data_IF_905649306771
#
_entry.id   IF_905649306771
#
_cell.length_a   1.000
_cell.length_b   1.000
_cell.length_c   1.000
_cell.angle_alpha   90.00
_cell.angle_beta   90.00
_cell.angle_gamma   90.00
#
_symmetry.space_group_name_H-M   'P 1'
#
loop_
_entity.id
_entity.type
_entity.pdbx_description
1 polymer ?
#
# COMPACT_ATOMS: atom_id res chain seq x y z
N UNK A 1 17.81 -35.96 -60.01
CA UNK A 1 16.84 -35.91 -58.85
C UNK A 1 17.67 -37.34 -58.46
N UNK A 2 17.99 -37.32 -56.78
CA UNK A 2 17.61 -36.15 -56.20
C UNK A 2 18.50 -36.53 -54.67
N UNK A 3 17.57 -35.25 -54.19
CA UNK A 3 18.33 -34.88 -52.59
C UNK A 3 18.34 -36.02 -51.52
N UNK A 4 19.13 -36.10 -50.62
CA UNK A 4 18.33 -35.79 -49.40
C UNK A 4 19.95 -35.01 -48.16
N UNK A 5 20.01 -33.81 -48.03
CA UNK A 5 20.72 -32.78 -47.14
C UNK A 5 19.92 -32.85 -46.04
N UNK A 6 19.45 -33.27 -45.31
CA UNK A 6 18.23 -33.37 -44.17
C UNK A 6 18.40 -33.72 -43.16
N UNK A 7 19.12 -34.57 -42.81
CA UNK A 7 19.10 -34.97 -41.06
C UNK A 7 19.94 -34.10 -40.11
N UNK A 8 20.85 -33.69 -40.56
CA UNK A 8 22.19 -32.77 -39.78
C UNK A 8 21.72 -31.55 -39.60
N UNK A 9 20.81 -30.68 -40.17
CA UNK A 9 20.26 -29.22 -40.25
C UNK A 9 19.22 -29.63 -39.29
N UNK A 10 18.34 -30.42 -38.70
CA UNK A 10 17.43 -30.63 -38.03
C UNK A 10 17.27 -30.45 -36.19
N UNK A 11 19.21 -30.79 -35.95
CA UNK A 11 19.96 -31.50 -34.80
C UNK A 11 20.56 -30.37 -34.82
N UNK A 12 21.16 -29.61 -35.04
CA UNK A 12 21.63 -28.26 -34.74
C UNK A 12 20.29 -27.18 -33.88
N UNK A 13 19.44 -26.69 -34.83
CA UNK A 13 17.89 -26.30 -34.19
C UNK A 13 17.59 -26.67 -33.10
N UNK A 14 17.71 -27.72 -32.89
CA UNK A 14 16.99 -28.40 -30.94
C UNK A 14 18.48 -27.59 -30.07
N UNK A 15 19.27 -27.80 -30.29
CA UNK A 15 20.44 -27.16 -29.36
C UNK A 15 20.76 -25.75 -29.08
N UNK A 16 20.37 -24.98 -30.36
CA UNK A 16 19.85 -23.68 -30.57
C UNK A 16 19.15 -22.57 -29.86
N UNK A 17 17.90 -23.82 -30.34
CA UNK A 17 16.95 -23.26 -29.95
C UNK A 17 17.12 -23.61 -27.58
N UNK A 18 17.76 -24.61 -27.69
CA UNK A 18 17.36 -24.37 -26.04
C UNK A 18 18.86 -23.45 -25.39
N UNK A 19 19.67 -23.22 -26.14
CA UNK A 19 20.67 -22.33 -25.58
C UNK A 19 20.32 -20.84 -25.56
N UNK A 20 19.02 -20.28 -26.44
CA UNK A 20 18.48 -18.99 -27.06
C UNK A 20 17.48 -18.97 -25.19
N UNK A 21 17.05 -20.29 -25.36
CA UNK A 21 15.44 -20.35 -24.16
C UNK A 21 16.67 -20.10 -22.85
N UNK A 22 17.32 -20.48 -22.28
CA UNK A 22 17.72 -20.45 -20.73
C UNK A 22 18.61 -19.62 -21.45
N UNK A 23 19.26 -18.66 -21.92
CA UNK A 23 19.92 -17.04 -21.91
C UNK A 23 18.72 -15.99 -21.83
N UNK A 24 17.62 -16.24 -22.14
CA UNK A 24 16.31 -15.10 -22.30
C UNK A 24 16.03 -15.12 -20.72
N UNK A 25 15.66 -16.78 -20.27
CA UNK A 25 15.52 -17.08 -18.34
C UNK A 25 16.49 -16.49 -17.53
N UNK A 26 17.34 -16.33 -18.19
CA UNK A 26 18.58 -15.60 -17.40
C UNK A 26 18.83 -13.91 -17.13
N UNK A 27 17.99 -13.52 -18.67
CA UNK A 27 18.14 -12.07 -18.18
C UNK A 27 16.46 -11.04 -17.53
N UNK A 28 15.62 -12.53 -17.61
CA UNK A 28 14.26 -12.26 -17.31
C UNK A 28 14.62 -11.65 -15.52
N UNK A 29 15.93 -12.47 -15.27
CA UNK A 29 16.26 -12.75 -13.67
C UNK A 29 16.96 -11.52 -13.01
N UNK A 30 17.29 -10.86 -13.60
CA UNK A 30 18.92 -9.77 -13.16
C UNK A 30 18.01 -8.23 -13.59
N UNK A 31 16.61 -7.78 -13.39
CA UNK A 31 16.53 -6.21 -12.95
C UNK A 31 15.75 -5.91 -12.44
N UNK A 32 15.61 -6.51 -11.16
CA UNK A 32 15.03 -5.87 -9.89
C UNK A 32 15.76 -5.07 -9.46
N UNK A 33 16.31 -3.47 -9.55
CA UNK A 33 16.85 -2.32 -9.46
C UNK A 33 16.21 -1.51 -10.01
N UNK A 34 15.33 -0.82 -9.59
CA UNK A 34 14.91 0.25 -9.90
C UNK A 34 14.31 0.43 -8.81
N UNK A 35 14.78 1.28 -7.73
CA UNK A 35 14.24 2.14 -6.40
C UNK A 35 13.73 3.06 -6.97
N UNK A 36 12.92 3.04 -8.03
CA UNK A 36 11.71 4.68 -7.97
C UNK A 36 10.84 4.34 -6.58
N UNK A 37 11.16 5.02 -5.66
CA UNK A 37 10.16 5.24 -4.69
C UNK A 37 9.04 4.78 -4.50
N UNK A 38 8.24 3.55 -4.59
CA UNK A 38 6.90 2.91 -4.34
C UNK A 38 7.12 3.57 -2.59
N UNK A 39 5.93 4.20 -2.32
CA UNK A 39 5.76 4.20 -0.52
C UNK A 39 6.11 2.97 0.01
N UNK A 40 7.03 2.67 0.72
CA UNK A 40 7.03 1.34 1.82
C UNK A 40 5.36 0.97 1.66
N UNK A 41 5.05 0.02 1.78
CA UNK A 41 3.51 -0.47 2.85
C UNK A 41 3.45 -0.13 4.01
N UNK A 42 4.79 0.17 4.64
CA UNK A 42 4.46 0.95 5.82
C UNK A 42 3.98 2.63 5.62
N UNK A 43 4.70 3.24 5.14
CA UNK A 43 4.24 4.56 4.79
C UNK A 43 3.07 5.05 3.86
N UNK A 44 2.66 3.89 3.24
CA UNK A 44 1.58 3.66 2.70
C UNK A 44 0.37 3.64 3.88
N UNK A 45 0.48 2.41 5.22
CA UNK A 45 -0.21 2.29 6.15
C UNK A 45 -0.58 3.58 7.08
N UNK A 46 0.94 4.42 7.61
CA UNK A 46 1.31 5.46 7.96
C UNK A 46 0.02 6.71 7.57
N UNK A 47 0.20 6.88 6.01
CA UNK A 47 -0.35 8.28 5.69
C UNK A 47 -2.28 7.65 5.65
N UNK A 48 -2.13 6.40 5.31
CA UNK A 48 -3.81 5.97 5.92
C UNK A 48 -4.38 6.11 7.37
N UNK A 49 -3.57 6.28 8.01
CA UNK A 49 -3.49 6.19 9.48
C UNK A 49 -4.01 7.90 9.53
N UNK A 50 -3.11 8.55 9.20
CA UNK A 50 -3.02 10.05 9.05
C UNK A 50 -4.53 10.14 8.67
N UNK A 51 -4.83 10.12 7.10
CA UNK A 51 -6.06 10.51 6.66
C UNK A 51 -7.22 10.12 7.48
N UNK A 52 -7.51 8.81 8.59
CA UNK A 52 -8.41 8.70 9.32
C UNK A 52 -8.37 9.54 10.21
N UNK A 53 -7.25 10.14 11.15
CA UNK A 53 -7.43 10.64 11.95
C UNK A 53 -7.86 12.17 11.52
N UNK A 54 -7.57 12.30 10.34
CA UNK A 54 -7.96 13.73 9.72
C UNK A 54 -9.73 13.77 9.60
N UNK A 55 -10.23 12.40 9.22
CA UNK A 55 -11.85 12.26 9.60
C UNK A 55 -12.27 12.16 10.82
N UNK A 56 -11.39 11.80 11.90
CA UNK A 56 -11.74 11.81 13.46
C UNK A 56 -11.66 13.73 13.73
N UNK A 57 -10.62 14.29 13.80
CA UNK A 57 -10.64 15.70 13.83
C UNK A 57 -11.92 16.28 13.22
N UNK A 58 -12.36 16.05 11.68
CA UNK A 58 -13.53 16.67 11.14
C UNK A 58 -14.72 16.42 11.84
N UNK A 59 -14.89 15.26 12.04
CA UNK A 59 -16.22 14.69 13.12
C UNK A 59 -16.55 15.66 14.25
N UNK A 60 -14.93 15.38 15.18
CA UNK A 60 -14.65 16.24 16.81
C UNK A 60 -15.46 17.76 15.83
N UNK A 61 -14.79 18.56 14.89
CA UNK A 61 -15.39 19.79 15.15
C UNK A 61 -16.97 20.07 14.32
N UNK A 62 -17.16 19.10 13.73
CA UNK A 62 -18.88 19.06 13.58
C UNK A 62 -19.47 18.85 15.00
N UNK A 63 -19.02 17.43 15.85
CA UNK A 63 -19.82 17.83 16.83
C UNK A 63 -20.08 18.53 17.50
N UNK A 64 -19.03 19.17 17.83
CA UNK A 64 -18.58 20.42 18.77
C UNK A 64 -19.59 21.72 17.84
N UNK A 65 -19.20 21.65 17.12
CA UNK A 65 -20.21 23.06 16.23
C UNK A 65 -22.06 22.48 16.66
N UNK A 66 -22.36 21.65 16.69
CA UNK A 66 -23.59 20.26 17.24
C UNK A 66 -23.95 21.31 18.87
N UNK A 67 -22.96 21.26 19.59
CA UNK A 67 -23.75 21.29 20.74
C UNK A 67 -23.02 22.49 21.54
N UNK A 68 -22.50 23.26 20.30
CA UNK A 68 -22.96 24.98 20.69
C UNK A 68 -23.34 25.98 19.81
N UNK A 69 -24.04 25.31 19.06
CA UNK A 69 -25.52 25.65 18.22
C UNK A 69 -26.49 25.80 19.15
N UNK A 70 -27.14 26.72 19.79
CA UNK A 70 -28.50 26.92 20.96
C UNK A 70 -29.28 26.86 20.43
N UNK A 71 -29.44 25.83 18.87
CA UNK A 71 -30.89 25.52 18.17
C UNK A 71 -31.28 23.96 19.03
N UNK A 72 -30.67 23.48 19.30
CA UNK A 72 -30.91 22.50 20.04
C UNK A 72 -31.73 21.37 19.48
N UNK A 73 -31.16 21.19 18.48
CA UNK A 73 -31.57 19.71 17.22
C UNK A 73 -30.60 18.44 18.17
N UNK A 74 -30.94 17.62 19.06
CA UNK A 74 -30.41 16.91 19.88
C UNK A 74 -29.89 15.53 18.72
N UNK A 75 -31.06 15.19 17.79
CA UNK A 75 -31.43 13.97 17.14
C UNK A 75 -29.77 14.77 16.19
N UNK A 76 -29.34 15.59 15.38
CA UNK A 76 -28.17 16.34 14.84
C UNK A 76 -26.96 15.86 15.31
N UNK A 77 -27.05 16.18 16.99
CA UNK A 77 -25.82 16.34 17.54
C UNK A 77 -25.38 14.64 17.80
N UNK A 78 -26.62 13.53 17.92
CA UNK A 78 -26.67 12.85 18.48
C UNK A 78 -25.68 11.63 17.14
N UNK A 79 -26.37 12.29 16.00
CA UNK A 79 -25.81 11.94 14.52
C UNK A 79 -24.47 11.94 14.23
N UNK A 80 -23.75 13.55 14.86
CA UNK A 80 -22.95 13.56 14.49
C UNK A 80 -21.78 12.96 15.58
N UNK A 81 -21.96 12.69 16.61
CA UNK A 81 -21.41 11.89 17.81
C UNK A 81 -21.43 10.45 17.42
N UNK A 82 -21.78 9.77 16.49
CA UNK A 82 -22.36 8.25 16.11
C UNK A 82 -21.29 8.73 14.91
N UNK A 83 -21.18 9.32 13.72
CA UNK A 83 -19.93 9.55 13.09
C UNK A 83 -18.74 9.93 13.86
N UNK A 84 -18.68 10.90 14.39
CA UNK A 84 -17.25 10.89 15.60
C UNK A 84 -17.00 9.12 15.49
N UNK A 85 -17.44 8.93 16.56
CA UNK A 85 -17.55 7.39 17.03
C UNK A 85 -17.06 6.49 16.25
N UNK A 86 -17.49 6.22 14.77
CA UNK A 86 -16.90 5.26 13.90
C UNK A 86 -15.66 5.58 13.13
N UNK A 87 -15.88 7.24 13.05
CA UNK A 87 -14.35 7.95 12.39
C UNK A 87 -12.83 7.08 13.31
N UNK A 88 -13.17 7.34 14.92
CA UNK A 88 -11.88 6.72 15.69
C UNK A 88 -12.03 5.67 15.89
N UNK A 89 -12.89 4.31 15.32
CA UNK A 89 -12.89 3.04 15.30
C UNK A 89 -12.11 2.86 13.98
N UNK A 90 -12.15 3.55 12.70
CA UNK A 90 -11.41 3.60 11.86
C UNK A 90 -9.95 4.24 11.62
N UNK A 91 -9.86 5.05 12.70
CA UNK A 91 -8.67 5.43 12.92
C UNK A 91 -7.69 4.55 13.82
N UNK A 92 -8.56 4.30 15.10
CA UNK A 92 -7.98 3.20 15.77
C UNK A 92 -7.24 1.99 15.20
N UNK A 93 -8.30 1.63 14.32
CA UNK A 93 -7.57 0.18 13.63
C UNK A 93 -6.60 0.52 12.18
N UNK A 94 -6.93 1.80 11.71
CA UNK A 94 -5.90 1.98 10.80
C UNK A 94 -4.27 1.99 11.33
N UNK A 95 -4.03 2.92 12.59
CA UNK A 95 -2.94 3.60 13.42
C UNK A 95 -2.50 1.68 13.67
N UNK A 96 -3.25 0.46 14.61
CA UNK A 96 -2.81 -0.85 14.24
C UNK A 96 -2.10 -1.53 13.30
N UNK A 97 -2.78 -1.11 11.92
CA UNK A 97 -2.16 -1.67 11.18
C UNK A 97 -1.01 -1.15 10.36
N UNK A 98 -1.07 0.47 10.58
CA UNK A 98 0.47 1.11 10.56
C UNK A 98 1.28 0.38 11.32
N UNK A 99 1.50 0.26 12.69
CA UNK A 99 2.26 -0.18 14.17
C UNK A 99 2.80 -1.78 13.75
N UNK A 100 1.53 -2.53 12.81
CA UNK A 100 1.83 -4.19 12.63
C UNK A 100 2.93 -3.71 11.53
N UNK A 101 2.92 -3.38 9.96
CA UNK A 101 3.16 -2.89 9.29
C UNK A 101 4.75 -2.40 9.18
N UNK A 102 4.71 -1.27 9.89
CA UNK A 102 5.95 -0.73 10.10
C UNK A 102 6.74 -1.30 11.25
N UNK A 103 5.93 -2.27 12.23
CA UNK A 103 7.11 -3.03 13.01
C UNK A 103 7.66 -3.89 12.17
N UNK A 104 7.24 -5.13 11.48
CA UNK A 104 7.61 -5.43 10.52
C UNK A 104 9.07 -5.36 9.73
N UNK A 105 9.29 -3.83 9.40
CA UNK A 105 10.18 -2.98 8.83
C UNK A 105 11.22 -2.33 9.52
N UNK A 106 10.99 -3.06 11.59
CA UNK A 106 11.27 -1.82 12.09
C UNK A 106 11.68 -0.72 12.65
N UNK A 107 10.69 -0.11 11.78
CA UNK A 107 10.00 1.18 11.97
C UNK A 107 8.76 1.23 12.84
N UNK A 108 8.67 2.88 12.75
CA UNK A 108 7.38 3.26 13.91
C UNK A 108 6.45 3.91 12.63
N UNK A 109 5.01 2.98 13.17
CA UNK A 109 3.89 2.93 12.53
C UNK A 109 3.54 4.59 13.36
N UNK A 110 3.94 5.09 14.32
CA UNK A 110 3.16 6.22 14.97
C UNK A 110 2.87 7.64 13.65
N UNK A 111 1.70 8.05 14.08
CA UNK A 111 1.77 9.17 13.20
C UNK A 111 2.47 10.24 13.72
N UNK A 112 2.44 10.35 14.79
CA UNK A 112 3.62 11.27 15.60
C UNK A 112 4.71 10.81 15.73
N UNK A 113 5.11 11.35 14.90
CA UNK A 113 7.14 11.20 14.52
C UNK A 113 7.48 11.76 15.60
N UNK A 114 8.64 12.37 16.15
CA UNK A 114 9.08 12.91 16.91
C UNK A 114 10.07 13.56 16.11
N UNK A 115 9.92 15.46 15.58
CA UNK A 115 10.61 15.39 15.02
C UNK A 115 12.26 15.30 15.48
N UNK A 116 12.91 15.06 14.45
CA UNK A 116 14.06 15.13 14.36
C UNK A 116 15.01 16.98 14.37
N UNK A 117 15.12 17.34 15.77
CA UNK A 117 15.84 17.89 15.89
C UNK A 117 17.57 17.71 15.46
#
# INVERSE_FOLDING_TARGET
MLKPSGLYRKQREWHLSHAVSVLVVALFSGAVAASDSIPTDCDTARDRAKSKYGAVRHYFDTFNLCVTRADGDLLQCEAALNDQQSALGDFIFAQRVAQDVCGREGRSGDIVQPAQE
#
